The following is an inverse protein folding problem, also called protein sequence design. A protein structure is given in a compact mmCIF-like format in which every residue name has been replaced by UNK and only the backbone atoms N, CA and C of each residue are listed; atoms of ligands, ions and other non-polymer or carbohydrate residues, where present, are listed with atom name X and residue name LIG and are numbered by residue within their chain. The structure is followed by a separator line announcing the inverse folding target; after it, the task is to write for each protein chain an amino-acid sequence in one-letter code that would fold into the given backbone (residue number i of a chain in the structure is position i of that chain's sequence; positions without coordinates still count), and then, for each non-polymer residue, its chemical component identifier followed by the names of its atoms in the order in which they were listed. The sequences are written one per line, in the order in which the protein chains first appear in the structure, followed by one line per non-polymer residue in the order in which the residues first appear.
data_IF_499062003493
#
_entry.id   IF_499062003493
#
_cell.length_a   1.000
_cell.length_b   1.000
_cell.length_c   1.000
_cell.angle_alpha   90.00
_cell.angle_beta   90.00
_cell.angle_gamma   90.00
#
_symmetry.space_group_name_H-M   'P 1'
#
loop_
_entity.id
_entity.type
_entity.pdbx_description
1 polymer ?
#
# COMPACT_ATOMS: atom_id res chain seq x y z
N UNK A 1 -11.64 19.62 -11.07
CA UNK A 1 -10.60 20.21 -11.73
C UNK A 1 -9.38 19.97 -10.47
N UNK A 2 -10.15 19.81 -8.94
CA UNK A 2 -9.52 19.02 -8.08
C UNK A 2 -8.61 17.09 -8.21
N UNK A 3 -9.71 16.57 -8.67
CA UNK A 3 -9.33 15.19 -9.49
C UNK A 3 -8.92 14.83 -10.11
N UNK A 4 -8.15 16.21 -10.94
CA UNK A 4 -7.25 16.10 -12.13
C UNK A 4 -5.44 15.92 -11.42
N UNK A 5 -5.33 16.70 -10.90
CA UNK A 5 -4.50 17.07 -9.92
C UNK A 5 -3.37 16.34 -9.55
N UNK A 6 -4.06 15.05 -8.75
CA UNK A 6 -4.17 14.00 -8.27
C UNK A 6 -3.00 12.82 -8.80
N UNK A 7 -3.92 13.21 -10.23
CA UNK A 7 -3.28 11.98 -11.22
C UNK A 7 -2.29 12.82 -11.98
N UNK A 8 -1.86 13.95 -11.41
CA UNK A 8 -0.55 14.19 -12.07
C UNK A 8 0.59 14.48 -10.36
N UNK A 9 0.52 13.52 -9.34
CA UNK A 9 1.26 13.87 -8.74
C UNK A 9 1.31 12.57 -8.35
N UNK A 10 0.43 11.88 -8.02
CA UNK A 10 0.35 10.16 -8.73
C UNK A 10 -0.17 10.05 -9.96
N UNK A 11 0.43 9.23 -10.75
CA UNK A 11 0.53 9.23 -12.06
C UNK A 11 -0.21 8.53 -12.92
N UNK A 12 -1.84 8.11 -12.60
CA UNK A 12 -3.07 8.20 -12.87
C UNK A 12 -2.96 6.21 -12.53
N UNK A 13 -3.87 6.14 -11.41
CA UNK A 13 -4.88 4.63 -11.38
C UNK A 13 -5.59 4.40 -12.32
N UNK A 14 -5.55 3.17 -12.72
CA UNK A 14 -5.72 2.26 -14.03
C UNK A 14 -5.69 2.72 -15.27
N UNK A 15 -3.81 1.81 -15.76
CA UNK A 15 -4.45 0.98 -16.70
C UNK A 15 -2.82 0.55 -16.45
N UNK A 16 -2.50 -0.53 -16.01
CA UNK A 16 -1.06 -1.33 -16.12
C UNK A 16 -1.88 -2.83 -16.65
N UNK A 17 -1.02 -3.21 -18.38
CA UNK A 17 -1.30 -4.16 -18.89
C UNK A 17 -0.19 -3.97 -19.98
N UNK A 18 0.41 -5.22 -19.88
CA UNK A 18 0.96 -5.85 -21.18
C UNK A 18 2.71 -6.29 -20.82
N UNK A 19 3.15 -7.38 -21.07
CA UNK A 19 4.20 -7.72 -21.90
C UNK A 19 5.64 -7.33 -22.03
N UNK A 20 6.74 -7.79 -21.19
CA UNK A 20 7.47 -8.44 -22.06
C UNK A 20 8.34 -9.53 -21.26
N UNK A 21 8.83 -10.49 -22.14
CA UNK A 21 8.98 -11.10 -23.85
C UNK A 21 10.50 -11.64 -24.10
N UNK A 22 10.70 -12.69 -23.23
CA UNK A 22 12.35 -13.13 -23.21
C UNK A 22 12.30 -14.08 -24.46
N UNK A 23 12.77 -13.90 -25.73
CA UNK A 23 12.30 -15.14 -27.39
C UNK A 23 13.46 -15.97 -26.29
N UNK A 24 13.14 -17.31 -26.61
CA UNK A 24 14.07 -18.63 -27.13
C UNK A 24 12.97 -19.47 -27.36
N UNK A 25 13.28 -19.52 -29.52
CA UNK A 25 13.28 -20.73 -29.99
C UNK A 25 12.17 -21.59 -30.59
N UNK A 26 11.33 -22.02 -31.10
CA UNK A 26 10.42 -22.86 -31.87
C UNK A 26 11.42 -24.30 -31.85
N UNK A 27 9.80 -25.31 -31.43
CA UNK A 27 10.43 -26.94 -31.88
C UNK A 27 9.16 -27.14 -31.80
N UNK A 28 7.87 -27.52 -32.51
CA UNK A 28 7.01 -28.07 -33.08
C UNK A 28 7.36 -29.44 -33.47
N UNK A 29 6.68 -30.52 -33.05
CA UNK A 29 6.58 -32.10 -33.51
C UNK A 29 5.16 -32.51 -33.19
N UNK A 30 4.37 -33.30 -33.36
CA UNK A 30 3.39 -34.07 -33.21
C UNK A 30 3.79 -35.46 -32.71
N UNK A 31 3.62 -36.24 -31.57
CA UNK A 31 2.32 -37.64 -32.20
C UNK A 31 2.59 -38.61 -31.05
N UNK A 32 1.63 -39.40 -30.79
CA UNK A 32 1.45 -40.38 -29.45
C UNK A 32 2.08 -41.39 -29.58
N UNK A 33 1.75 -42.02 -28.26
CA UNK A 33 1.65 -43.33 -27.83
C UNK A 33 2.81 -43.91 -26.72
N UNK A 34 2.19 -44.87 -25.85
CA UNK A 34 2.81 -45.73 -24.96
C UNK A 34 4.24 -45.71 -24.06
N UNK A 35 4.16 -45.36 -22.92
CA UNK A 35 4.96 -46.32 -21.62
C UNK A 35 6.22 -47.07 -21.76
N UNK A 36 7.46 -45.95 -21.65
CA UNK A 36 8.20 -47.07 -21.05
C UNK A 36 8.85 -46.41 -19.46
N UNK A 37 9.21 -47.42 -18.80
CA UNK A 37 10.17 -47.15 -17.33
C UNK A 37 11.46 -47.15 -17.05
N UNK A 38 12.20 -46.42 -16.22
CA UNK A 38 13.69 -46.28 -15.95
C UNK A 38 14.25 -46.04 -16.71
N UNK A 39 15.63 -45.20 -15.76
CA UNK A 39 16.26 -44.45 -16.67
C UNK A 39 17.56 -43.60 -16.09
N UNK A 40 17.42 -43.00 -14.82
CA UNK A 40 18.82 -42.57 -14.41
C UNK A 40 19.52 -41.29 -15.11
N UNK A 41 19.76 -40.23 -14.42
CA UNK A 41 20.79 -39.31 -14.09
C UNK A 41 20.60 -37.56 -13.94
N UNK A 42 20.52 -37.28 -12.69
CA UNK A 42 20.67 -35.81 -12.82
C UNK A 42 21.22 -35.23 -12.82
N UNK A 43 22.07 -33.88 -12.88
CA UNK A 43 22.96 -33.35 -13.06
C UNK A 43 22.53 -32.10 -12.68
N UNK A 44 22.61 -31.34 -11.51
CA UNK A 44 22.35 -30.13 -11.18
C UNK A 44 23.13 -28.96 -11.21
N UNK A 45 23.27 -28.24 -11.78
CA UNK A 45 24.18 -26.72 -11.60
C UNK A 45 23.80 -25.96 -10.58
N UNK A 46 24.78 -25.85 -9.54
CA UNK A 46 24.55 -24.99 -8.78
C UNK A 46 24.07 -23.19 -8.48
N UNK A 47 23.47 -22.78 -8.20
CA UNK A 47 23.01 -21.27 -8.50
C UNK A 47 22.79 -20.84 -6.78
N UNK A 48 23.49 -20.32 -6.20
CA UNK A 48 23.47 -19.96 -4.57
C UNK A 48 22.81 -18.66 -4.46
N UNK A 49 21.47 -18.75 -4.11
CA UNK A 49 20.65 -18.11 -3.03
C UNK A 49 20.50 -18.03 -1.33
N UNK A 50 21.46 -17.51 -0.37
CA UNK A 50 21.24 -17.91 0.50
C UNK A 50 20.13 -17.01 1.50
N UNK A 51 19.13 -17.21 1.51
CA UNK A 51 17.98 -16.95 2.94
C UNK A 51 18.03 -17.93 3.81
N UNK A 52 18.91 -17.22 5.14
CA UNK A 52 18.95 -18.09 6.45
C UNK A 52 17.49 -17.54 7.38
N UNK A 53 16.95 -18.57 7.45
CA UNK A 53 15.64 -18.15 8.35
C UNK A 53 15.58 -19.46 9.30
N UNK A 54 16.27 -18.88 10.40
CA UNK A 54 16.18 -19.90 11.46
C UNK A 54 15.41 -19.49 12.89
N UNK A 55 13.86 -20.15 13.10
CA UNK A 55 13.24 -19.81 14.10
C UNK A 55 13.40 -21.32 14.89
N UNK A 56 13.90 -21.13 16.08
CA UNK A 56 14.11 -22.08 17.01
C UNK A 56 13.49 -21.84 18.30
N UNK A 57 12.19 -22.32 18.53
CA UNK A 57 11.41 -22.59 19.49
C UNK A 57 11.39 -23.47 20.45
N UNK A 58 12.34 -23.01 21.35
CA UNK A 58 11.75 -24.04 22.62
C UNK A 58 11.75 -23.20 24.03
N UNK A 59 10.55 -24.02 24.64
CA UNK A 59 10.07 -23.41 25.77
C UNK A 59 10.98 -23.86 27.33
N UNK A 60 10.52 -23.28 28.67
CA UNK A 60 10.18 -24.38 29.90
C UNK A 60 10.30 -23.43 31.07
N UNK A 61 9.00 -23.37 32.07
CA UNK A 61 9.11 -23.03 33.00
C UNK A 61 9.78 -22.35 33.76
N UNK A 62 9.47 -21.62 34.77
CA UNK A 62 8.83 -21.08 36.15
C UNK A 62 9.68 -21.55 37.13
N UNK A 63 9.89 -21.17 38.41
CA UNK A 63 9.90 -21.22 39.65
C UNK A 63 11.31 -21.77 40.65
N UNK A 64 11.77 -21.41 41.45
CA UNK A 64 11.60 -20.73 42.62
C UNK A 64 12.61 -19.70 42.95
N UNK A 65 12.90 -19.67 44.61
CA UNK A 65 13.23 -18.80 45.55
C UNK A 65 14.89 -19.02 46.10
N UNK A 66 15.75 -18.74 46.76
CA UNK A 66 15.28 -17.31 47.72
C UNK A 66 16.62 -16.79 48.32
N UNK A 67 16.85 -15.54 48.92
CA UNK A 67 17.39 -14.81 49.74
C UNK A 67 18.88 -13.86 49.35
N UNK A 68 18.17 -12.51 49.65
CA UNK A 68 19.18 -11.83 50.43
C UNK A 68 20.91 -11.88 50.71
N UNK A 69 21.34 -10.58 51.01
CA UNK A 69 21.95 -9.23 51.34
C UNK A 69 21.61 -7.95 50.33
N UNK A 70 22.23 -6.72 51.11
CA UNK A 70 22.84 -6.41 51.82
C UNK A 70 22.43 -4.45 51.45
N UNK A 71 22.60 -4.00 52.47
CA UNK A 71 23.03 -2.03 52.22
C UNK A 71 23.86 -1.73 52.02
N UNK A 72 23.85 -0.43 52.10
CA UNK A 72 23.07 0.78 52.41
C UNK A 72 23.61 2.46 51.81
N UNK A 73 23.21 3.43 52.22
CA UNK A 73 23.39 4.64 52.18
C UNK A 73 23.07 5.48 50.60
N UNK A 74 21.67 6.10 51.29
CA UNK A 74 21.62 7.62 50.48
C UNK A 74 22.51 8.65 50.45
N UNK A 75 22.12 9.47 49.34
CA UNK A 75 22.08 11.27 50.11
C UNK A 75 20.80 11.47 48.24
N UNK A 76 20.53 12.80 48.84
CA UNK A 76 19.35 13.82 48.14
C UNK A 76 19.77 14.93 47.90
N UNK A 77 19.49 15.34 47.00
CA UNK A 77 18.91 17.18 46.08
C UNK A 77 17.87 17.01 45.43
N UNK A 78 16.97 18.00 45.40
CA UNK A 78 15.69 18.42 44.95
C UNK A 78 16.27 19.92 44.16
N UNK A 79 15.95 20.14 43.32
CA UNK A 79 15.54 21.61 42.87
C UNK A 79 14.88 21.15 41.58
N UNK A 80 14.47 22.53 41.21
CA UNK A 80 12.91 22.68 40.43
C UNK A 80 13.01 23.32 39.37
N UNK A 81 11.97 23.10 38.09
CA UNK A 81 11.84 24.02 36.98
C UNK A 81 10.82 23.03 36.22
N UNK A 82 9.29 23.40 36.42
CA UNK A 82 8.81 24.47 35.44
C UNK A 82 8.74 23.64 33.86
N UNK A 83 8.09 22.79 33.48
CA UNK A 83 6.60 23.42 32.94
C UNK A 83 6.67 24.19 31.94
N UNK A 84 7.05 23.33 30.87
CA UNK A 84 5.84 24.37 29.51
C UNK A 84 5.35 22.89 28.42
N UNK A 85 4.06 22.54 29.16
CA UNK A 85 3.06 21.54 28.45
C UNK A 85 2.45 22.02 26.96
N UNK A 86 3.36 22.14 25.69
CA UNK A 86 2.59 22.64 24.79
C UNK A 86 2.38 21.46 24.08
N UNK A 87 0.95 20.97 24.15
CA UNK A 87 0.15 20.38 23.66
C UNK A 87 -0.62 20.98 22.40
N UNK A 88 0.21 20.82 21.01
CA UNK A 88 0.68 21.36 19.72
C UNK A 88 -0.97 20.16 19.29
N UNK A 89 -2.09 20.69 19.81
CA UNK A 89 -3.35 20.12 19.05
C UNK A 89 -3.04 20.61 17.06
N UNK A 90 -2.90 19.28 16.50
CA UNK A 90 -2.97 19.98 15.52
C UNK A 90 -3.89 19.57 14.47
N UNK A 91 -5.12 20.13 14.82
CA UNK A 91 -6.37 19.94 14.52
C UNK A 91 -6.96 20.59 13.06
N UNK A 92 -7.19 19.91 12.09
CA UNK A 92 -7.64 19.99 11.05
C UNK A 92 -6.45 20.41 9.97
N UNK A 93 -6.14 19.09 9.13
CA UNK A 93 -6.30 19.17 7.61
C UNK A 93 -6.99 17.87 7.05
N UNK A 94 -7.62 16.85 8.02
CA UNK A 94 -8.41 16.14 7.18
C UNK A 94 -10.03 17.01 6.72
N UNK A 95 -9.87 16.90 5.23
CA UNK A 95 -10.93 16.61 3.92
C UNK A 95 -11.67 15.45 4.80
N UNK A 96 -12.87 15.74 4.79
CA UNK A 96 -14.64 15.19 5.38
C UNK A 96 -14.19 13.57 5.13
N UNK A 97 -13.49 13.24 6.42
CA UNK A 97 -13.74 11.57 6.85
C UNK A 97 -15.46 11.33 7.08
N UNK A 98 -15.67 9.66 6.16
CA UNK A 98 -16.96 9.65 6.08
C UNK A 98 -17.49 9.42 7.64
N UNK A 99 -18.60 9.43 8.26
CA UNK A 99 -19.43 9.68 9.60
C UNK A 99 -18.87 8.11 9.52
N UNK A 100 -18.88 7.35 9.29
CA UNK A 100 -18.32 5.63 9.12
C UNK A 100 -17.08 5.29 9.64
N UNK A 101 -15.97 6.42 9.91
CA UNK A 101 -14.77 6.39 10.15
C UNK A 101 -14.55 7.14 11.51
N UNK A 102 -15.24 8.27 11.70
CA UNK A 102 -15.18 9.06 13.07
C UNK A 102 -15.03 7.76 14.36
N UNK A 103 -14.34 8.65 15.00
CA UNK A 103 -13.91 7.41 16.49
C UNK A 103 -14.63 7.90 17.49
N UNK A 104 -15.97 8.45 17.05
CA UNK A 104 -17.54 8.68 18.30
C UNK A 104 -18.45 7.13 17.56
N UNK A 105 -17.71 6.32 16.35
CA UNK A 105 -18.08 4.62 16.25
C UNK A 105 -17.18 3.92 16.99
N UNK A 106 -16.42 4.18 17.31
CA UNK A 106 -15.88 3.35 18.24
C UNK A 106 -16.05 3.32 19.72
N UNK A 107 -16.71 4.15 20.15
CA UNK A 107 -17.67 3.80 21.30
C UNK A 107 -18.79 3.17 21.48
N UNK A 108 -18.83 2.15 20.75
CA UNK A 108 -19.30 0.85 20.50
C UNK A 108 -19.08 0.15 21.97
N UNK A 109 -19.88 -1.13 22.00
CA UNK A 109 -19.56 -2.26 23.52
C UNK A 109 -18.14 -2.99 22.36
N UNK A 110 -17.44 -3.11 22.61
CA UNK A 110 -16.37 -3.82 22.10
C UNK A 110 -16.78 -5.72 22.57
N UNK A 111 -16.29 -5.77 20.81
CA UNK A 111 -16.15 -7.24 20.57
C UNK A 111 -15.72 -8.11 22.10
N UNK A 112 -16.08 -9.41 21.99
CA UNK A 112 -15.45 -10.62 22.33
C UNK A 112 -15.04 -11.22 21.64
N UNK A 113 -13.38 -12.21 22.14
CA UNK A 113 -12.67 -12.79 20.92
C UNK A 113 -13.04 -13.53 20.61
N UNK A 114 -13.86 -14.26 20.70
CA UNK A 114 -14.76 -15.46 20.31
C UNK A 114 -15.73 -14.58 18.66
N UNK A 115 -15.84 -13.53 19.11
CA UNK A 115 -16.63 -12.89 18.03
C UNK A 115 -15.05 -12.06 17.21
N UNK A 116 -14.01 -11.88 17.34
CA UNK A 116 -12.79 -11.37 16.64
C UNK A 116 -12.64 -12.81 15.75
N UNK A 117 -12.41 -13.97 16.37
CA UNK A 117 -12.04 -15.03 15.67
C UNK A 117 -13.39 -15.10 14.66
N UNK A 118 -14.42 -15.34 15.46
CA UNK A 118 -15.67 -15.49 13.90
C UNK A 118 -15.29 -14.16 12.55
N UNK A 119 -14.52 -12.83 13.18
CA UNK A 119 -14.69 -11.72 11.95
C UNK A 119 -13.52 -11.88 11.09
N UNK A 120 -11.98 -12.69 11.77
CA UNK A 120 -11.16 -13.34 10.81
C UNK A 120 -11.77 -14.26 10.19
N UNK A 121 -11.95 -15.36 10.63
CA UNK A 121 -12.71 -16.53 9.48
C UNK A 121 -13.81 -15.77 8.26
N UNK A 122 -14.45 -14.83 8.67
CA UNK A 122 -15.45 -14.20 7.78
C UNK A 122 -14.26 -13.43 7.05
N UNK A 123 -13.52 -12.21 6.89
CA UNK A 123 -13.13 -11.89 6.27
C UNK A 123 -11.57 -11.97 5.53
N UNK A 124 -11.36 -13.30 5.90
CA UNK A 124 -10.75 -14.25 5.16
C UNK A 124 -11.01 -15.11 4.31
N UNK A 125 -12.36 -15.43 3.77
CA UNK A 125 -13.15 -16.14 2.79
C UNK A 125 -12.80 -14.94 1.58
N UNK A 126 -12.55 -16.17 0.86
CA UNK A 126 -11.99 -15.92 -0.60
C UNK A 126 -13.19 -14.33 -1.11
N UNK A 127 -14.27 -14.75 -1.09
CA UNK A 127 -14.93 -13.76 -1.28
C UNK A 127 -15.43 -12.48 -0.43
N UNK A 128 -14.69 -11.81 0.23
CA UNK A 128 -14.45 -10.97 1.65
C UNK A 128 -13.08 -10.53 1.75
N UNK A 129 -12.44 -11.36 1.33
CA UNK A 129 -10.48 -11.17 1.43
C UNK A 129 -9.93 -9.82 0.46
N UNK A 130 -10.74 -9.62 -0.28
CA UNK A 130 -10.11 -8.56 -1.39
C UNK A 130 -11.05 -7.39 -0.73
N UNK A 131 -11.61 -6.84 -0.28
CA UNK A 131 -12.32 -6.13 0.65
C UNK A 131 -11.12 -5.87 2.00
N UNK A 132 -10.43 -6.36 2.24
CA UNK A 132 -9.57 -6.13 3.14
C UNK A 132 -8.35 -5.58 3.00
N UNK A 133 -7.68 -5.61 1.76
CA UNK A 133 -6.62 -4.72 1.05
C UNK A 133 -7.52 -3.28 0.29
N UNK A 134 -7.82 -3.50 -0.37
CA UNK A 134 -8.19 -2.17 -1.00
C UNK A 134 -9.13 -1.20 0.29
N UNK A 135 -8.67 -0.18 0.13
CA UNK A 135 -9.26 0.88 1.45
C UNK A 135 -10.29 1.55 0.35
N UNK A 136 -11.61 2.50 1.24
CA UNK A 136 -13.26 3.04 0.24
C UNK A 136 -13.42 3.72 1.40
N UNK A 137 -13.71 4.62 1.48
CA UNK A 137 -14.64 5.78 2.78
C UNK A 137 -16.31 5.25 2.43
N UNK A 138 -17.04 4.66 0.85
CA UNK A 138 -18.09 4.46 1.13
C UNK A 138 -18.31 3.45 -0.35
N UNK A 139 -19.07 2.64 0.02
CA UNK A 139 -19.74 1.61 -1.12
C UNK A 139 -19.29 1.69 -2.48
N UNK A 140 -19.59 3.09 -3.56
CA UNK A 140 -19.68 3.55 -4.23
C UNK A 140 -18.18 3.86 -5.01
N UNK A 141 -16.91 3.55 -3.62
CA UNK A 141 -15.55 4.10 -3.81
C UNK A 141 -14.85 2.70 -3.65
N UNK A 142 -15.37 1.89 -3.75
CA UNK A 142 -14.41 0.50 -3.81
C UNK A 142 -13.52 -0.07 -5.17
N UNK A 143 -12.49 -0.25 -5.35
CA UNK A 143 -11.48 -0.29 -5.86
C UNK A 143 -12.25 -2.08 -6.71
N UNK A 144 -13.12 -1.92 -6.94
CA UNK A 144 -13.64 -3.14 -8.26
C UNK A 144 -12.93 -4.38 -8.73
N UNK A 145 -11.85 -3.89 -9.59
CA UNK A 145 -10.44 -4.06 -9.98
C UNK A 145 -9.09 -5.21 -9.08
N UNK A 146 -9.15 -4.35 -7.96
CA UNK A 146 -8.68 -5.09 -6.75
C UNK A 146 -9.23 -6.05 -6.36
N UNK A 147 -10.39 -5.50 -5.81
CA UNK A 147 -11.48 -6.76 -4.95
C UNK A 147 -11.73 -8.00 -5.83
N UNK A 148 -12.22 -7.71 -6.99
CA UNK A 148 -12.03 -9.44 -7.80
C UNK A 148 -11.04 -9.57 -8.61
N UNK A 149 -9.96 -9.13 -8.33
CA UNK A 149 -8.49 -9.41 -8.53
C UNK A 149 -8.22 -11.53 -8.80
N UNK A 150 -8.62 -11.50 -8.05
CA UNK A 150 -8.75 -13.15 -8.17
C UNK A 150 -10.28 -13.83 -8.30
N UNK A 151 -10.91 -13.23 -8.83
CA UNK A 151 -12.49 -13.42 -9.27
C UNK A 151 -13.55 -13.78 -7.48
N UNK A 152 -13.01 -13.29 -6.40
CA UNK A 152 -13.50 -12.89 -5.54
C UNK A 152 -14.43 -14.11 -4.67
N UNK A 153 -14.09 -15.82 -5.49
CA UNK A 153 -15.09 -16.64 -5.11
C UNK A 153 -16.04 -17.23 -5.96
N UNK A 154 -16.07 -15.75 -6.69
CA UNK A 154 -16.72 -15.88 -7.98
C UNK A 154 -17.04 -17.27 -8.95
N UNK A 155 -17.37 -18.49 -9.18
CA UNK A 155 -17.03 -19.34 -10.60
C UNK A 155 -16.75 -18.98 -11.60
N UNK A 156 -16.05 -19.10 -12.74
CA UNK A 156 -15.75 -18.76 -14.15
C UNK A 156 -16.61 -19.27 -14.42
N UNK A 157 -16.99 -18.50 -15.35
CA UNK A 157 -18.41 -18.76 -16.52
C UNK A 157 -17.66 -19.62 -17.68
N UNK A 158 -19.42 -20.21 -18.26
CA UNK A 158 -18.88 -20.95 -19.67
C UNK A 158 -18.76 -19.65 -20.26
N UNK A 159 -17.91 -19.48 -21.33
CA UNK A 159 -17.38 -18.78 -22.70
C UNK A 159 -17.42 -19.70 -24.01
N UNK A 160 -17.52 -18.60 -24.55
CA UNK A 160 -17.02 -19.26 -26.61
C UNK A 160 -15.39 -19.13 -26.93
N UNK A 161 -15.14 -19.22 -27.96
CA UNK A 161 -14.04 -19.39 -27.93
C UNK A 161 -14.20 -17.52 -28.84
N UNK A 162 -15.41 -17.53 -29.46
CA UNK A 162 -15.75 -16.04 -30.08
C UNK A 162 -15.18 -14.98 -29.40
N UNK A 163 -15.87 -15.06 -27.82
CA UNK A 163 -15.56 -14.44 -26.56
C UNK A 163 -14.02 -14.26 -26.13
N UNK A 164 -13.42 -15.39 -26.56
CA UNK A 164 -11.55 -15.12 -25.80
C UNK A 164 -11.29 -14.02 -27.02
N UNK A 165 -11.45 -14.86 -28.39
CA UNK A 165 -10.97 -13.94 -29.28
C UNK A 165 -11.34 -12.46 -29.46
N UNK A 166 -12.44 -12.14 -29.13
CA UNK A 166 -13.09 -10.62 -28.87
C UNK A 166 -12.36 -10.29 -27.20
N UNK A 167 -12.10 -10.78 -26.51
CA UNK A 167 -10.68 -10.50 -25.55
C UNK A 167 -9.49 -10.19 -25.55
N UNK A 168 -9.04 -10.76 -26.58
CA UNK A 168 -7.91 -10.45 -26.92
C UNK A 168 -7.73 -9.55 -27.80
N UNK A 169 -8.56 -9.02 -29.01
CA UNK A 169 -8.67 -8.26 -29.75
C UNK A 169 -9.08 -6.86 -29.21
N UNK A 170 -9.64 -7.00 -27.64
CA UNK A 170 -10.05 -5.21 -27.18
C UNK A 170 -8.83 -5.23 -26.32
N UNK A 171 -8.10 -5.98 -25.94
CA UNK A 171 -6.60 -6.49 -25.37
C UNK A 171 -5.21 -5.85 -25.91
N UNK A 172 -5.63 -6.21 -27.38
CA UNK A 172 -4.49 -6.41 -28.15
C UNK A 172 -3.03 -7.57 -27.44
N UNK A 173 -3.88 -8.47 -26.90
CA UNK A 173 -3.12 -10.06 -27.14
C UNK A 173 -2.86 -10.91 -28.01
N UNK A 174 -1.73 -11.04 -28.02
CA UNK A 174 -1.30 -12.02 -29.27
C UNK A 174 -1.89 -13.46 -29.34
N UNK A 175 -1.97 -13.84 -27.27
CA UNK A 175 -2.57 -15.38 -26.69
C UNK A 175 -2.81 -14.67 -25.63
N UNK A 176 -3.76 -15.41 -25.06
CA UNK A 176 -3.85 -16.07 -23.57
C UNK A 176 -2.51 -16.78 -22.51
N UNK A 177 -1.49 -15.97 -21.90
CA UNK A 177 -0.60 -16.53 -21.15
C UNK A 177 -0.37 -17.09 -20.26
N UNK A 178 -1.07 -16.66 -18.93
CA UNK A 178 -1.52 -16.94 -17.70
C UNK A 178 -3.09 -17.53 -17.29
N UNK A 179 -3.70 -17.88 -16.14
CA UNK A 179 -4.63 -18.60 -16.27
C UNK A 179 -5.95 -17.47 -16.13
N UNK A 180 -7.37 -17.67 -17.09
CA UNK A 180 -7.96 -16.64 -17.40
C UNK A 180 -9.40 -16.70 -16.43
N UNK A 181 -9.37 -15.99 -15.82
CA UNK A 181 -10.22 -15.35 -14.78
C UNK A 181 -11.65 -15.15 -16.45
N UNK A 182 -12.87 -15.69 -16.12
CA UNK A 182 -13.38 -14.85 -16.77
C UNK A 182 -15.42 -15.07 -15.61
N UNK A 183 -15.73 -14.16 -15.37
CA UNK A 183 -16.98 -13.63 -14.59
C UNK A 183 -18.09 -13.30 -15.44
N UNK A 184 -19.30 -13.91 -15.49
CA UNK A 184 -20.46 -13.32 -16.02
C UNK A 184 -20.93 -11.84 -15.17
N UNK A 185 -21.30 -10.72 -16.11
CA UNK A 185 -21.81 -9.68 -15.73
C UNK A 185 -23.20 -9.66 -14.65
N UNK A 186 -24.19 -10.79 -14.86
CA UNK A 186 -25.21 -10.93 -13.58
C UNK A 186 -24.48 -11.57 -12.66
N UNK A 187 -23.10 -12.70 -12.48
CA UNK A 187 -22.71 -12.81 -11.40
C UNK A 187 -22.35 -11.78 -10.07
N UNK A 188 -21.19 -11.19 -11.30
CA UNK A 188 -20.48 -9.67 -10.93
C UNK A 188 -21.90 -8.53 -10.45
N UNK A 189 -22.71 -8.51 -10.57
CA UNK A 189 -23.73 -7.29 -10.40
C UNK A 189 -24.16 -8.42 -8.93
N UNK A 190 -24.86 -9.67 -9.34
CA UNK A 190 -25.48 -10.02 -8.10
C UNK A 190 -24.32 -9.66 -6.57
N UNK A 191 -23.31 -10.21 -7.25
CA UNK A 191 -22.12 -10.14 -6.01
C UNK A 191 -21.92 -9.00 -5.25
N UNK A 192 -21.79 -7.79 -6.48
CA UNK A 192 -21.69 -6.44 -5.73
C UNK A 192 -23.10 -6.07 -4.99
N UNK A 193 -24.51 -6.32 -5.64
CA UNK A 193 -25.83 -6.12 -4.68
C UNK A 193 -25.60 -7.10 -3.44
N UNK A 194 -25.25 -8.33 -3.01
CA UNK A 194 -25.02 -8.95 -1.92
C UNK A 194 -23.85 -8.12 -0.91
N UNK A 195 -22.50 -7.97 -1.39
CA UNK A 195 -21.44 -7.06 -0.81
C UNK A 195 -21.16 -5.83 -0.13
N UNK A 196 -22.84 -4.88 -0.66
CA UNK A 196 -22.77 -3.96 -0.28
C UNK A 196 -24.25 -3.25 -0.53
N UNK A 197 -25.28 -3.72 -1.51
CA UNK A 197 -26.81 -3.54 -1.82
C UNK A 197 -26.71 -2.65 -3.09
N UNK A 198 -25.43 -1.97 -3.47
CA UNK A 198 -25.76 -1.74 -4.91
C UNK A 198 -26.47 -2.34 -6.03
N UNK A 199 -27.41 -1.90 -6.96
CA UNK A 199 -28.46 -2.77 -7.78
C UNK A 199 -27.89 -2.11 -9.46
N UNK A 200 -27.23 -1.03 -9.29
CA UNK A 200 -27.21 -0.48 -10.95
C UNK A 200 -25.85 -0.02 -10.86
N UNK A 201 -25.69 -1.66 -10.72
CA UNK A 201 -23.44 -1.10 -11.20
C UNK A 201 -23.02 -1.58 -12.39
N UNK A 202 -22.46 -0.53 -12.79
CA UNK A 202 -22.00 -0.70 -14.47
C UNK A 202 -20.48 -1.48 -14.23
N UNK A 203 -20.97 -2.61 -14.34
CA UNK A 203 -20.11 -4.05 -14.76
C UNK A 203 -18.88 -3.26 -16.29
N UNK A 204 -18.95 -2.48 -16.31
CA UNK A 204 -17.95 -1.82 -17.64
C UNK A 204 -16.77 -0.95 -16.96
N UNK A 205 -16.87 -0.65 -15.76
CA UNK A 205 -16.63 0.76 -14.52
C UNK A 205 -15.19 -0.24 -14.01
N UNK A 206 -15.42 -1.72 -14.07
CA UNK A 206 -14.18 -2.74 -13.54
C UNK A 206 -12.82 -2.19 -13.59
N UNK A 207 -11.78 -1.79 -12.92
CA UNK A 207 -10.07 -1.85 -13.59
C UNK A 207 -9.56 -3.41 -13.18
N UNK A 208 -8.53 -2.89 -14.29
CA UNK A 208 -7.94 -4.44 -14.35
C UNK A 208 -8.33 -5.27 -15.19
N UNK A 209 -9.40 -5.32 -15.33
CA UNK A 209 -10.67 -6.32 -16.50
C UNK A 209 -11.18 -5.82 -17.71
N UNK A 210 -10.75 -6.49 -18.74
CA UNK A 210 -11.88 -6.29 -20.04
C UNK A 210 -12.73 -6.69 -20.09
N UNK A 211 -13.96 -5.87 -20.14
CA UNK A 211 -15.29 -6.56 -20.60
C UNK A 211 -15.94 -6.13 -22.11
N UNK A 212 -16.45 -7.59 -22.02
CA UNK A 212 -16.89 -7.89 -23.41
C UNK A 212 -18.38 -7.69 -23.74
N UNK A 213 -19.09 -6.76 -23.79
CA UNK A 213 -20.48 -6.24 -23.75
C UNK A 213 -21.05 -7.05 -24.79
N UNK A 214 -20.60 -7.82 -25.83
CA UNK A 214 -21.65 -8.87 -26.74
C UNK A 214 -21.93 -10.05 -25.66
N UNK A 215 -20.95 -10.38 -25.11
CA UNK A 215 -20.99 -11.54 -24.18
C UNK A 215 -21.72 -11.58 -22.80
N UNK A 216 -21.32 -10.42 -22.34
CA UNK A 216 -21.36 -9.98 -20.69
C UNK A 216 -20.40 -10.31 -20.07
N UNK A 217 -19.33 -10.72 -20.72
CA UNK A 217 -17.89 -11.32 -19.50
C UNK A 217 -16.97 -9.92 -19.16
N UNK A 218 -16.65 -10.04 -18.11
CA UNK A 218 -15.39 -10.14 -17.28
C UNK A 218 -14.05 -10.94 -17.72
N UNK A 219 -13.29 -10.61 -18.37
CA UNK A 219 -12.07 -11.35 -18.33
C UNK A 219 -10.54 -10.32 -18.03
N UNK A 220 -9.90 -11.55 -17.20
CA UNK A 220 -8.51 -10.71 -16.95
C UNK A 220 -7.56 -12.04 -16.64
N UNK A 221 -6.19 -11.67 -16.40
CA UNK A 221 -5.22 -12.89 -16.68
C UNK A 221 -4.65 -12.82 -15.40
N UNK A 222 -4.13 -13.68 -14.68
CA UNK A 222 -4.31 -14.20 -13.27
C UNK A 222 -2.67 -15.08 -13.30
N UNK A 223 -1.78 -14.56 -12.43
CA UNK A 223 -1.03 -15.79 -12.22
C UNK A 223 -0.84 -15.94 -10.35
N UNK A 224 -0.63 -17.12 -10.18
CA UNK A 224 -0.52 -17.77 -9.07
C UNK A 224 0.28 -16.65 -7.77
N UNK A 225 -0.37 -15.73 -7.16
CA UNK A 225 -0.59 -15.00 -5.94
C UNK A 225 -1.94 -14.80 -5.33
N UNK A 226 -1.97 -16.09 -3.88
CA UNK A 226 -3.00 -15.42 -2.91
C UNK A 226 -2.81 -16.21 -1.84
N UNK A 227 -1.99 -15.10 -1.44
CA UNK A 227 -1.53 -15.48 0.71
C UNK A 227 -3.33 -14.83 0.91
N UNK A 228 -3.03 -15.40 2.71
CA UNK A 228 -4.20 -15.24 3.66
C UNK A 228 -3.78 -15.25 4.94
N UNK A 229 -3.67 -13.92 5.08
CA UNK A 229 -3.18 -13.86 6.76
C UNK A 229 -3.36 -12.43 7.32
N UNK A 230 -4.97 -12.71 7.52
CA UNK A 230 -5.67 -11.44 8.43
C UNK A 230 -5.90 -11.84 9.80
N UNK A 231 -5.25 -11.17 10.53
CA UNK A 231 -5.80 -11.09 11.95
C UNK A 231 -6.31 -9.45 12.30
N UNK A 232 -7.51 -10.20 13.11
CA UNK A 232 -8.95 -9.41 14.23
C UNK A 232 -7.81 -8.93 15.47
N UNK A 233 -7.17 -7.25 15.50
CA UNK A 233 -6.99 -7.22 16.79
C UNK A 233 -7.75 -6.69 17.30
N UNK A 234 -8.77 -5.45 17.24
CA UNK A 234 -9.86 -5.17 17.98
C UNK A 234 -10.85 -5.12 17.20
N UNK A 235 -12.45 -4.58 17.91
CA UNK A 235 -13.29 -4.04 17.06
C UNK A 235 -14.33 -3.89 18.01
N UNK A 236 -15.57 -3.00 17.40
CA UNK A 236 -16.83 -2.41 18.79
C UNK A 236 -17.74 -2.85 17.94
N UNK A 237 -19.11 -3.24 18.41
CA UNK A 237 -20.44 -3.28 17.82
C UNK A 237 -21.52 -2.25 18.44
N UNK A 238 -21.47 -1.24 17.40
CA UNK A 238 -22.32 -0.05 18.08
C UNK A 238 -24.00 -0.11 17.05
N UNK A 239 -24.91 -0.81 17.80
CA UNK A 239 -26.57 -1.14 16.83
C UNK A 239 -26.02 -2.10 15.30
N UNK A 240 -26.46 -2.11 14.37
CA UNK A 240 -26.28 -2.85 13.19
C UNK A 240 -25.02 -2.72 12.61
N UNK A 241 -23.75 -1.76 12.91
CA UNK A 241 -22.99 -1.13 12.48
C UNK A 241 -21.42 -2.04 13.83
N UNK A 242 -20.33 -2.70 12.50
CA UNK A 242 -19.20 -3.40 13.01
C UNK A 242 -18.45 -2.57 12.87
N UNK A 243 -17.46 -1.93 13.74
CA UNK A 243 -16.22 -1.41 13.23
C UNK A 243 -15.35 -2.63 13.75
N UNK A 244 -14.05 -3.27 13.22
CA UNK A 244 -13.01 -4.08 13.37
C UNK A 244 -11.70 -3.70 12.64
N UNK A 245 -10.85 -3.41 13.85
CA UNK A 245 -9.18 -3.14 13.41
C UNK A 245 -8.53 -4.28 13.12
N UNK A 246 -7.91 -4.90 11.71
CA UNK A 246 -7.25 -5.77 11.33
C UNK A 246 -6.24 -5.32 10.43
N UNK A 247 -5.69 -6.32 10.85
CA UNK A 247 -3.57 -6.46 10.18
C UNK A 247 -4.31 -7.44 9.18
N UNK A 248 -3.28 -7.07 7.83
CA UNK A 248 -2.67 -8.36 7.25
C UNK A 248 -1.26 -8.43 6.78
N UNK A 249 -0.90 -10.00 7.06
CA UNK A 249 0.54 -9.74 7.14
C UNK A 249 1.65 -9.27 6.04
N UNK A 250 1.17 -8.54 4.72
CA UNK A 250 1.95 -7.69 3.64
C UNK A 250 1.96 -6.36 4.13
N UNK A 251 1.10 -5.96 4.98
CA UNK A 251 0.68 -4.90 5.13
C UNK A 251 1.79 -3.79 6.14
N UNK A 252 2.03 -2.57 5.91
CA UNK A 252 2.67 -1.99 7.17
C UNK A 252 1.62 -1.49 8.12
N UNK A 253 0.55 -0.72 7.76
CA UNK A 253 -0.25 -0.32 8.84
C UNK A 253 -1.52 -1.04 8.80
N UNK A 254 -2.14 -1.23 10.18
CA UNK A 254 -3.43 -1.69 10.39
C UNK A 254 -4.57 -1.35 9.58
N UNK A 255 -5.82 -1.45 9.35
CA UNK A 255 -6.68 -1.14 8.73
C UNK A 255 -7.66 -1.15 9.65
N UNK A 256 -8.96 -0.48 9.50
CA UNK A 256 -10.20 -0.50 9.99
C UNK A 256 -11.66 -0.58 8.77
N UNK A 257 -12.25 -1.72 8.98
CA UNK A 257 -13.09 -1.73 8.15
C UNK A 257 -14.45 -1.65 8.81
N UNK A 258 -15.70 -1.26 8.56
CA UNK A 258 -17.04 -0.90 9.06
C UNK A 258 -17.77 -1.75 8.24
N UNK A 259 -18.72 -2.83 8.59
CA UNK A 259 -19.26 -3.39 8.36
C UNK A 259 -21.16 -3.18 9.14
N UNK A 260 -21.84 -3.39 8.16
CA UNK A 260 -23.73 -3.64 8.22
C UNK A 260 -23.89 -4.72 8.21
N UNK A 261 -24.54 -5.25 9.95
CA UNK A 261 -25.49 -6.17 9.60
C UNK A 261 -26.84 -6.21 8.94
N UNK A 262 -26.89 -7.72 7.69
CA UNK A 262 -28.43 -7.16 7.08
C UNK A 262 -29.36 -8.38 7.59
N UNK A 263 -29.06 -9.01 8.60
CA UNK A 263 -30.05 -10.01 9.00
C UNK A 263 -30.39 -11.23 8.31
N UNK A 264 -29.52 -11.54 7.26
CA UNK A 264 -29.70 -12.59 6.35
C UNK A 264 -28.58 -13.62 7.02
N UNK A 265 -28.65 -14.50 6.64
CA UNK A 265 -27.91 -15.91 7.88
C UNK A 265 -27.06 -16.13 5.97
N UNK A 266 -27.44 -15.95 5.06
CA UNK A 266 -26.46 -16.27 4.05
C UNK A 266 -25.76 -15.57 3.33
N UNK A 267 -26.07 -14.16 3.47
CA UNK A 267 -25.02 -12.74 3.42
C UNK A 267 -25.02 -12.27 4.85
N UNK A 268 -24.63 -12.44 5.89
CA UNK A 268 -24.74 -11.75 6.93
C UNK A 268 -24.54 -9.86 7.04
N UNK A 269 -23.05 -9.95 6.31
CA UNK A 269 -22.68 -8.77 6.42
C UNK A 269 -22.12 -7.88 4.80
N UNK A 270 -22.19 -6.83 5.01
CA UNK A 270 -22.05 -5.72 3.69
C UNK A 270 -21.21 -4.66 4.41
N UNK A 271 -19.82 -4.47 3.50
CA UNK A 271 -19.17 -3.89 3.59
C UNK A 271 -19.48 -2.39 3.28
N UNK A 272 -19.20 -1.55 4.33
CA UNK A 272 -19.17 0.25 4.36
C UNK A 272 -18.27 1.10 3.83
N UNK A 273 -17.29 0.32 4.45
CA UNK A 273 -16.15 1.29 4.49
C UNK A 273 -14.49 0.21 4.97
N UNK A 274 -13.30 0.62 4.08
CA UNK A 274 -11.86 0.62 4.64
C UNK A 274 -11.21 1.50 4.79
N UNK A 275 -10.47 1.66 6.12
CA UNK A 275 -9.55 2.67 5.86
C UNK A 275 -8.03 2.24 6.59
N UNK A 276 -6.97 2.55 6.03
CA UNK A 276 -5.65 2.49 6.66
C UNK A 276 -5.59 3.22 7.46
N UNK A 277 -4.81 2.70 8.75
CA UNK A 277 -4.46 3.30 9.93
C UNK A 277 -3.35 3.95 10.13
N UNK A 278 -2.81 4.73 9.04
CA UNK A 278 -1.26 5.21 8.95
C UNK A 278 -0.99 5.92 9.89
N UNK A 279 -1.73 6.50 10.35
CA UNK A 279 -1.60 7.24 12.01
C UNK A 279 -0.95 7.06 12.89
N UNK A 280 -1.10 5.27 12.94
CA UNK A 280 -0.45 4.88 14.48
C UNK A 280 0.89 4.46 13.84
N UNK A 281 1.36 4.14 12.73
CA UNK A 281 2.69 4.17 12.71
C UNK A 281 3.86 5.67 12.17
N UNK A 282 2.96 6.80 12.20
CA UNK A 282 3.24 7.74 11.44
C UNK A 282 4.10 8.95 12.62
N UNK A 283 5.40 8.79 12.72
CA UNK A 283 6.56 9.55 13.50
C UNK A 283 5.93 11.52 13.61
N UNK A 284 5.82 11.70 12.84
CA UNK A 284 5.55 13.26 12.04
C UNK A 284 3.86 13.53 11.35
N UNK A 285 3.71 14.15 11.10
CA UNK A 285 2.29 14.36 10.04
C UNK A 285 3.03 15.92 9.54
N UNK A 286 2.85 16.03 7.94
CA UNK A 286 3.71 17.28 7.17
C UNK A 286 2.23 17.51 6.36
N UNK A 287 1.86 18.55 6.02
CA UNK A 287 1.13 19.04 4.78
C UNK A 287 1.85 19.53 4.02
N UNK A 288 2.83 19.10 3.29
CA UNK A 288 3.89 19.43 2.09
C UNK A 288 2.88 20.25 1.41
N UNK A 289 3.43 21.19 0.64
CA UNK A 289 3.06 22.40 -0.07
C UNK A 289 3.15 21.69 -1.42
N UNK A 290 2.29 22.38 -2.63
CA UNK A 290 3.35 21.44 -4.26
C UNK A 290 3.89 23.23 -4.66
N UNK A 291 4.61 23.23 -4.74
CA UNK A 291 5.54 24.19 -5.05
C UNK A 291 4.44 25.41 -6.60
N UNK A 292 5.00 26.84 -5.74
CA UNK A 292 3.92 28.09 -6.50
C UNK A 292 2.14 27.10 -6.82
N UNK A 293 2.02 26.52 -6.49
CA UNK A 293 0.50 26.05 -6.18
C UNK A 293 0.07 26.30 -4.85
N UNK A 294 -1.17 26.33 -4.54
CA UNK A 294 -2.43 26.23 -3.25
C UNK A 294 -3.04 24.86 -3.19
N UNK A 295 -2.04 24.29 -3.07
CA UNK A 295 -2.55 22.62 -2.65
C UNK A 295 -1.40 22.32 -1.93
N UNK A 296 -2.34 21.42 -0.93
CA UNK A 296 -1.43 20.58 -0.34
C UNK A 296 -1.19 19.25 -0.33
N UNK A 297 -0.20 18.49 0.40
CA UNK A 297 -0.18 16.61 0.09
C UNK A 297 -0.15 16.35 1.69
N UNK A 298 -1.15 16.13 2.13
CA UNK A 298 -0.72 15.00 3.84
C UNK A 298 0.08 14.01 3.45
N UNK A 299 1.48 14.15 4.42
CA UNK A 299 2.27 13.30 4.25
C UNK A 299 2.86 12.42 5.37
N UNK A 300 3.33 11.45 6.36
CA UNK A 300 2.89 10.80 7.04
C UNK A 300 4.59 10.42 6.98
N UNK A 301 5.67 10.55 7.95
CA UNK A 301 6.74 9.82 8.16
C UNK A 301 6.99 9.08 8.91
N UNK A 302 7.40 8.37 8.51
CA UNK A 302 7.26 6.81 9.10
C UNK A 302 9.22 6.59 9.66
N UNK A 303 9.19 5.39 10.62
CA UNK A 303 10.30 5.21 11.19
C UNK A 303 10.24 3.59 10.60
N UNK A 304 11.71 3.31 9.57
CA UNK A 304 11.90 1.74 8.46
C UNK A 304 13.23 1.61 9.48
N UNK A 305 13.41 0.24 9.20
CA UNK A 305 14.80 -0.56 9.23
C UNK A 305 15.96 0.21 8.45
N UNK A 306 15.71 0.95 7.41
CA UNK A 306 16.56 1.46 6.38
C UNK A 306 16.68 3.06 6.92
N UNK A 307 15.92 3.64 7.72
CA UNK A 307 15.72 4.87 8.10
C UNK A 307 14.48 5.47 8.10
N UNK A 308 14.42 6.98 7.79
CA UNK A 308 12.94 7.56 7.54
C UNK A 308 12.22 6.88 5.77
N UNK A 309 11.08 6.98 6.15
CA UNK A 309 10.35 7.19 5.17
C UNK A 309 9.16 8.08 4.90
N UNK A 310 8.30 8.56 3.95
CA UNK A 310 6.85 9.09 3.74
C UNK A 310 5.99 8.09 3.11
N UNK A 311 5.11 7.97 3.77
CA UNK A 311 3.58 7.89 2.90
C UNK A 311 3.00 8.76 2.70
N UNK A 312 2.41 8.78 0.89
CA UNK A 312 1.84 10.03 1.03
C UNK A 312 0.10 9.77 0.46
N UNK A 313 -0.34 10.50 1.17
CA UNK A 313 -1.62 9.87 1.77
C UNK A 313 -2.94 10.95 0.76
N UNK A 314 -4.17 9.96 0.44
CA UNK A 314 -4.94 10.61 -0.21
C UNK A 314 -6.31 10.11 0.50
N UNK A 315 -7.42 10.57 0.74
CA UNK A 315 -8.64 10.01 1.44
C UNK A 315 -8.30 9.19 2.95
N UNK A 316 -8.75 7.69 2.53
CA UNK A 316 -8.23 6.55 3.03
C UNK A 316 -7.18 5.69 3.15
N UNK A 317 -6.19 5.95 2.64
CA UNK A 317 -5.06 5.19 2.16
C UNK A 317 -3.67 6.05 1.90
N UNK A 318 -2.89 4.86 2.18
CA UNK A 318 -0.89 5.40 1.73
C UNK A 318 -1.34 5.44 -0.06
N UNK A 319 -1.23 6.48 -0.90
CA UNK A 319 -1.01 6.07 -2.20
C UNK A 319 0.42 5.91 -2.72
N UNK A 320 1.48 6.32 -1.96
CA UNK A 320 2.85 5.95 -2.24
C UNK A 320 3.93 5.91 -1.09
N UNK A 321 5.09 5.29 -1.15
CA UNK A 321 6.08 5.65 -0.17
C UNK A 321 7.13 5.99 -0.73
N UNK A 322 7.65 7.09 -0.58
CA UNK A 322 9.07 7.69 -0.87
C UNK A 322 9.96 7.06 0.33
N UNK A 323 10.92 6.23 0.12
CA UNK A 323 11.73 5.89 0.90
C UNK A 323 13.30 6.86 0.98
N UNK A 324 13.25 8.00 1.98
CA UNK A 324 14.48 8.52 2.30
C UNK A 324 15.55 7.98 2.27
N UNK A 325 16.52 7.96 1.46
CA UNK A 325 17.95 7.55 1.38
C UNK A 325 18.79 7.46 0.26
N UNK A 326 19.61 6.38 0.13
CA UNK A 326 20.46 6.18 -1.41
C UNK A 326 20.35 4.89 -1.41
N UNK A 327 20.29 5.07 -2.79
CA UNK A 327 20.67 3.09 -3.28
C UNK A 327 21.93 2.75 -2.90
N UNK A 328 22.94 3.64 -2.44
CA UNK A 328 24.87 3.00 -2.13
C UNK A 328 24.93 4.75 -1.97
N UNK A 329 25.36 4.83 -1.03
CA UNK A 329 26.15 5.82 -0.44
C UNK A 329 27.33 5.35 0.58
N UNK A 330 28.88 5.63 0.45
CA UNK A 330 29.91 5.29 1.78
C UNK A 330 30.06 6.45 2.13
N UNK A 331 29.80 7.81 2.00
CA UNK A 331 30.32 9.58 2.30
C UNK A 331 29.17 9.89 3.56
N UNK A 332 27.63 9.41 3.18
CA UNK A 332 26.26 9.66 3.78
C UNK A 332 25.59 8.68 4.35
N UNK A 333 25.68 8.70 5.76
CA UNK A 333 24.57 8.00 6.54
C UNK A 333 23.80 9.02 6.77
N UNK A 334 22.43 8.77 5.66
CA UNK A 334 20.67 8.72 5.93
C UNK A 334 20.30 8.30 7.34
N UNK A 335 21.07 7.69 8.32
CA UNK A 335 20.18 7.24 9.38
C UNK A 335 20.82 8.05 10.83
N UNK A 336 21.48 9.06 10.12
CA UNK A 336 21.94 10.17 11.44
C UNK A 336 20.61 11.30 11.53
N UNK A 337 20.24 11.47 10.41
CA UNK A 337 19.21 12.26 10.25
C UNK A 337 17.39 12.08 10.68
N UNK A 338 17.54 12.19 12.20
CA UNK A 338 16.19 11.74 13.00
C UNK A 338 15.02 12.43 12.94
N UNK A 339 15.05 13.69 11.95
CA UNK A 339 13.85 14.20 11.32
C UNK A 339 13.47 15.01 10.02
N UNK A 340 12.02 14.70 9.81
CA UNK A 340 12.49 15.73 8.16
C UNK A 340 11.63 17.03 8.55
N UNK A 341 12.16 18.08 8.46
CA UNK A 341 12.26 19.35 8.92
C UNK A 341 10.75 19.79 7.56
N UNK A 342 10.69 19.62 6.39
CA UNK A 342 9.87 20.06 5.52
C UNK A 342 9.86 19.04 4.39
N UNK A 343 8.72 19.01 3.44
CA UNK A 343 8.50 18.66 2.85
C UNK A 343 7.96 18.96 1.49
N UNK A 344 8.04 19.32 -0.19
CA UNK A 344 7.52 20.19 -0.78
C UNK A 344 7.50 18.98 -2.23
N UNK A 345 6.31 19.25 -2.95
CA UNK A 345 6.43 18.57 -4.18
C UNK A 345 6.37 19.78 -5.28
N UNK A 346 7.04 19.45 -6.37
CA UNK A 346 7.34 20.08 -7.46
C UNK A 346 8.10 19.31 -8.94
N UNK A 347 7.81 19.47 -10.29
CA UNK A 347 8.39 18.77 -11.64
C UNK A 347 9.64 19.28 -11.58
N UNK A 348 10.67 19.44 -11.46
CA UNK A 348 11.93 19.84 -11.00
C UNK A 348 12.36 19.41 -12.24
N UNK A 349 12.89 18.76 -13.00
CA UNK A 349 12.95 18.17 -14.12
C UNK A 349 12.05 18.51 -15.78
N UNK A 350 11.07 18.69 -15.38
CA UNK A 350 10.17 18.73 -16.82
C UNK A 350 9.52 17.79 -17.57
N UNK A 351 9.41 16.64 -16.76
CA UNK A 351 8.69 15.65 -17.23
C UNK A 351 7.52 15.24 -17.19
N UNK A 352 7.06 16.09 -16.33
CA UNK A 352 5.67 16.24 -16.31
C UNK A 352 5.00 15.20 -14.61
N UNK A 353 5.47 14.86 -13.82
CA UNK A 353 5.33 14.01 -12.69
C UNK A 353 5.74 15.04 -11.43
N UNK A 354 5.26 14.71 -10.65
CA UNK A 354 5.91 15.26 -9.56
C UNK A 354 6.91 14.65 -7.87
N UNK A 355 7.93 15.22 -8.33
CA UNK A 355 8.92 15.00 -7.44
C UNK A 355 8.88 15.65 -6.06
N UNK A 356 9.49 14.86 -5.35
CA UNK A 356 9.43 15.13 -3.57
C UNK A 356 10.73 15.74 -3.53
N UNK A 357 10.66 16.81 -2.73
CA UNK A 357 12.36 17.75 -1.76
C UNK A 357 11.76 17.06 -0.37
N UNK A 358 12.60 16.35 -0.11
CA UNK A 358 12.32 16.15 1.75
C UNK A 358 13.49 16.76 1.76
N UNK A 359 13.68 17.96 3.20
CA UNK A 359 14.74 18.31 4.52
C UNK A 359 15.28 17.83 5.36
N UNK A 360 15.68 16.77 5.58
CA UNK A 360 16.41 16.03 6.82
C UNK A 360 17.39 16.65 7.60
N UNK A 361 16.83 16.17 8.84
CA UNK A 361 18.00 16.97 10.09
C UNK A 361 18.16 15.52 11.07
N UNK A 362 19.42 16.13 11.84
CA UNK A 362 19.96 15.67 13.39
C UNK A 362 20.01 16.92 14.24
N UNK A 363 19.99 17.38 13.72
CA UNK A 363 19.66 18.83 14.93
C UNK A 363 20.43 20.21 14.21
N UNK A 364 21.97 19.73 14.45
CA UNK A 364 23.08 20.68 14.09
C UNK A 364 23.45 20.57 13.01
N UNK A 365 22.73 19.89 11.64
CA UNK A 365 23.02 20.29 10.50
C UNK A 365 21.85 19.70 9.78
N UNK A 366 21.58 20.12 8.42
CA UNK A 366 20.24 19.58 7.37
C UNK A 366 20.95 19.57 5.99
N UNK A 367 20.27 18.69 5.23
CA UNK A 367 20.65 18.10 3.83
C UNK A 367 19.00 17.58 3.48
N UNK A 368 19.03 18.10 1.72
CA UNK A 368 17.79 17.70 0.92
C UNK A 368 18.35 16.71 0.35
N UNK A 369 17.28 15.81 0.40
CA UNK A 369 17.15 14.68 -0.69
C UNK A 369 15.63 15.23 -1.45
N UNK A 370 16.52 14.41 -2.80
CA UNK A 370 15.40 14.89 -4.22
C UNK A 370 15.15 13.63 -4.55
N UNK A 371 13.73 13.20 -4.54
CA UNK A 371 13.43 11.68 -4.82
C UNK A 371 12.00 12.31 -5.97
N UNK A 372 12.83 11.50 -7.14
CA UNK A 372 12.29 11.94 -8.79
C UNK A 372 10.89 11.24 -8.59
N UNK A 373 9.99 11.99 -9.28
CA UNK A 373 8.83 11.10 -9.57
C UNK A 373 9.17 9.77 -10.49
N UNK A 374 8.38 8.86 -10.62
CA UNK A 374 8.34 7.66 -11.68
C UNK A 374 6.77 7.31 -12.37
N UNK A 375 6.71 6.99 -13.72
CA UNK A 375 5.90 5.80 -14.06
C UNK A 375 6.29 4.74 -14.79
N UNK A 376 6.30 3.81 -14.62
CA UNK A 376 6.70 2.63 -15.42
C UNK A 376 5.40 1.36 -15.35
N UNK A 377 5.54 0.58 -16.71
CA UNK A 377 4.39 -0.26 -17.06
C UNK A 377 4.47 -1.60 -16.05
N UNK A 378 4.91 -1.49 -14.90
CA UNK A 378 4.77 -2.36 -13.75
C UNK A 378 4.62 -1.55 -12.28
N UNK A 379 4.52 0.03 -11.97
CA UNK A 379 5.06 0.94 -10.74
C UNK A 379 4.86 2.30 -11.19
N UNK A 380 4.38 3.05 -9.86
CA UNK A 380 4.46 4.28 -9.91
C UNK A 380 5.00 4.85 -8.41
N UNK A 381 5.66 6.13 -8.34
CA UNK A 381 6.23 6.23 -7.23
C UNK A 381 7.24 6.77 -7.30
N UNK A 382 8.33 6.58 -6.13
CA UNK A 382 9.76 8.05 -5.87
C UNK A 382 10.62 7.08 -5.96
N UNK A 383 11.65 7.81 -6.74
CA UNK A 383 13.09 7.12 -6.59
C UNK A 383 13.93 7.42 -5.93
N UNK A 384 14.73 6.51 -5.03
CA UNK A 384 15.79 6.85 -3.97
C UNK A 384 16.44 7.93 -4.67
N UNK A 385 16.86 9.06 -3.26
CA UNK A 385 18.13 9.78 -4.29
C UNK A 385 19.43 9.50 -4.76
N UNK A 386 20.14 10.32 -5.52
CA UNK A 386 21.26 10.42 -5.69
C UNK A 386 22.06 10.94 -4.76
N UNK A 387 23.11 10.85 -4.49
CA UNK A 387 24.16 11.11 -3.40
C UNK A 387 24.60 12.58 -4.06
N UNK A 388 24.77 12.55 -5.33
CA UNK A 388 25.99 13.80 -5.84
C UNK A 388 24.93 14.78 -5.87
N UNK A 389 23.57 14.84 -6.16
CA UNK A 389 22.69 16.04 -6.07
C UNK A 389 22.68 16.62 -4.63
N UNK A 390 22.19 15.47 -3.54
CA UNK A 390 22.60 15.99 -2.15
C UNK A 390 23.69 16.77 -2.13
N UNK A 391 24.86 16.25 -2.33
CA UNK A 391 26.19 16.74 -2.27
C UNK A 391 26.55 17.94 -2.90
N UNK A 392 26.09 18.26 -4.25
CA UNK A 392 25.92 19.61 -5.18
C UNK A 392 24.58 20.68 -4.20
N UNK A 393 23.65 20.45 -3.80
CA UNK A 393 22.74 21.32 -2.89
C UNK A 393 23.36 22.07 -1.75
N UNK A 394 23.94 20.73 -1.14
CA UNK A 394 24.94 20.83 0.03
C UNK A 394 26.16 21.74 0.29
N UNK A 395 27.37 21.88 -0.96
CA UNK A 395 27.95 22.89 -1.38
C UNK A 395 27.26 23.86 -1.85
N UNK A 396 25.96 24.04 -1.94
CA UNK A 396 26.13 25.34 -2.98
C UNK A 396 24.30 26.23 -2.32
N UNK A 397 23.55 25.85 -1.37
CA UNK A 397 22.52 26.17 -0.50
C UNK A 397 23.03 26.15 0.55
N UNK A 398 23.85 27.70 1.44
CA UNK A 398 23.64 28.19 2.57
C UNK A 398 23.05 27.85 3.30
N UNK A 399 21.16 27.68 3.28
CA UNK A 399 20.20 27.93 3.97
C UNK A 399 19.21 26.89 3.98
N UNK A 400 18.86 25.89 3.81
CA UNK A 400 18.61 24.53 3.79
C UNK A 400 17.07 24.43 3.96
N UNK A 401 16.39 24.55 3.14
CA UNK A 401 14.92 24.60 3.18
C UNK A 401 14.28 24.20 1.60
N UNK A 402 13.42 23.61 1.51
CA UNK A 402 12.68 23.11 0.30
C UNK A 402 12.49 23.90 -0.51
N UNK A 403 11.82 25.30 -0.81
CA UNK A 403 11.65 26.42 -1.14
C UNK A 403 13.18 26.96 -1.94
N UNK A 404 14.04 26.96 -0.92
CA UNK A 404 15.33 27.05 -1.48
C UNK A 404 16.18 26.12 -2.37
N UNK A 405 15.56 24.94 -2.16
CA UNK A 405 16.64 23.82 -2.83
C UNK A 405 15.61 24.20 -4.35
N UNK A 406 14.64 23.77 -4.48
CA UNK A 406 13.80 24.24 -5.41
C UNK A 406 13.84 25.31 -6.43
N UNK A 407 14.22 26.74 -5.84
CA UNK A 407 14.82 27.48 -6.41
C UNK A 407 16.20 27.34 -6.82
N UNK A 408 16.88 26.95 -6.35
CA UNK A 408 18.20 26.71 -6.91
C UNK A 408 17.90 25.55 -8.58
N UNK A 409 17.66 24.50 -8.36
CA UNK A 409 17.25 23.62 -9.00
C UNK A 409 16.87 24.50 -9.93
N UNK A 410 15.60 25.29 -10.31
CA UNK A 410 15.27 25.95 -11.22
C UNK A 410 16.69 26.64 -12.06
N UNK A 411 16.95 27.89 -10.95
CA UNK A 411 18.10 28.11 -11.61
C UNK A 411 19.19 27.86 -12.42
N UNK A 412 19.85 26.47 -11.54
CA UNK A 412 20.87 25.88 -12.29
C UNK A 412 20.56 24.37 -13.20
N UNK A 413 18.97 24.61 -14.06
CA UNK A 413 18.68 23.39 -14.85
C UNK A 413 19.71 22.72 -15.61
N UNK A 414 21.08 23.80 -16.15
CA UNK A 414 22.37 23.17 -17.07
C UNK A 414 23.04 21.83 -16.11
N UNK A 415 22.82 22.47 -14.88
CA UNK A 415 24.18 21.99 -14.49
C UNK A 415 23.17 20.87 -14.05
N UNK A 416 22.50 20.73 -13.08
CA UNK A 416 21.34 19.58 -12.38
C UNK A 416 20.63 18.61 -13.79
N UNK A 417 21.58 18.37 -15.21
CA UNK A 417 20.83 17.36 -15.89
C UNK A 417 21.97 17.08 -16.69
N UNK A 418 23.30 17.19 -15.94
CA UNK A 418 24.64 16.58 -15.91
C UNK A 418 25.38 15.75 -14.75
N UNK A 419 24.49 15.61 -13.55
CA UNK A 419 24.54 14.89 -12.44
C UNK A 419 24.22 13.40 -12.55
#
# INVERSE_FOLDING_TARGET
MKKNLLKHITGAMVIVTFLSGCNSAQLILDSDDEVGTEGSVENTSEDEYGRALDNSIEEVSKDDEDVITDESTTESSEDESEDDSNETSSNKSTEELSDYDSAEMMDGNSLSQDELDEFELFLDQKDNYGFTQASFKDAEHIDWGYVLAYGAGIANCEYSQDAVDAYLEAGDYDSVEYDLIALSGDDVRAFVESKTGITDFDVSSVSGFIYVEEYDILFSQVSDAYDKDVFCQEGVRNGDLIQVVIHTGCQTNNRRITLQETGDSDNPYRFVSNRELWEENAVKIIDAPIYQNSGTVTCAVISTSNGLSVEIIDDNEVTCVAYLGFRKSEDVDIKQYGDVKEIEFWDVDSDGLGDMVAILSDGDSSIALLCMGYVNEWDEGYAVSEVKVTDWLGENVDDMTADNVIGYILDHQDEFKDL
#
